data_IF_155824536275
#
_entry.id   IF_155824536275
#
_cell.length_a   1.000
_cell.length_b   1.000
_cell.length_c   1.000
_cell.angle_alpha   90.00
_cell.angle_beta   90.00
_cell.angle_gamma   90.00
#
_symmetry.space_group_name_H-M   'P 1'
#
loop_
_entity.id
_entity.type
_entity.pdbx_description
1 polymer ?
#
# COMPACT_ATOMS: atom_id res chain seq x y z
N UNK A 1 -3.50 13.54 -9.40
CA UNK A 1 -3.02 13.09 -8.39
C UNK A 1 -4.38 12.98 -7.20
N UNK A 2 -5.21 11.47 -6.96
CA UNK A 2 -5.95 10.84 -6.31
C UNK A 2 -5.40 11.49 -4.87
N UNK A 3 -6.71 11.58 -3.73
CA UNK A 3 -6.15 10.82 -2.42
C UNK A 3 -7.00 9.58 -2.01
N UNK A 4 -6.46 8.99 -1.43
CA UNK A 4 -7.66 7.79 -1.14
C UNK A 4 -6.93 7.79 0.51
N UNK A 5 -8.06 7.32 1.42
CA UNK A 5 -8.15 7.19 2.85
C UNK A 5 -8.45 5.97 3.18
N UNK A 6 -7.70 5.61 3.55
CA UNK A 6 -7.93 3.64 4.01
C UNK A 6 -7.82 3.89 5.57
N UNK A 7 -8.58 3.01 6.52
CA UNK A 7 -8.40 2.79 7.35
C UNK A 7 -6.64 2.33 8.00
N UNK A 8 -6.38 2.11 8.66
CA UNK A 8 -4.59 1.66 9.48
C UNK A 8 -5.08 -0.07 9.40
N UNK A 9 -5.91 -0.19 9.24
CA UNK A 9 -5.91 -1.69 10.00
C UNK A 9 -5.74 -2.85 9.10
N UNK A 10 -5.54 -1.34 7.90
CA UNK A 10 -5.14 -2.01 6.50
C UNK A 10 -3.53 -2.78 5.99
N UNK A 11 -2.89 -2.05 7.00
CA UNK A 11 -1.74 -2.47 7.26
C UNK A 11 -1.12 -3.98 7.80
N UNK A 12 -1.98 -4.33 9.01
CA UNK A 12 -2.08 -5.89 8.88
C UNK A 12 -2.53 -6.83 8.28
N UNK A 13 -3.52 -6.26 7.20
CA UNK A 13 -3.89 -7.76 5.85
C UNK A 13 -2.60 -7.67 5.26
N UNK A 14 -2.41 -9.24 5.27
CA UNK A 14 -1.37 -10.06 4.81
C UNK A 14 -0.83 -9.77 3.08
N UNK A 15 -2.01 -9.34 2.75
CA UNK A 15 -1.93 -8.92 1.26
C UNK A 15 -1.18 -7.88 0.46
N UNK A 16 -1.91 -6.90 1.96
CA UNK A 16 -1.12 -5.32 2.31
C UNK A 16 0.59 -5.53 2.75
N UNK A 17 0.94 -6.27 3.28
CA UNK A 17 2.28 -6.53 3.92
C UNK A 17 2.85 -7.06 3.27
N UNK A 18 2.73 -7.96 2.13
CA UNK A 18 3.27 -8.24 0.65
C UNK A 18 3.17 -7.01 -0.32
N UNK A 19 2.53 -5.94 -0.34
CA UNK A 19 2.94 -5.24 -1.21
C UNK A 19 3.86 -4.17 -0.69
N UNK A 20 4.00 -3.87 0.83
CA UNK A 20 5.49 -3.19 1.29
C UNK A 20 6.70 -3.93 1.64
N UNK A 21 6.64 -5.45 1.52
CA UNK A 21 7.93 -6.13 1.44
C UNK A 21 8.22 -5.81 -0.23
N UNK A 22 7.58 -5.92 -1.21
CA UNK A 22 7.74 -5.62 -2.57
C UNK A 22 8.49 -3.73 -2.80
N UNK A 23 7.90 -3.01 -1.96
CA UNK A 23 7.99 -1.58 -1.80
C UNK A 23 9.45 -1.44 -0.93
N UNK A 24 9.50 -2.15 -0.08
CA UNK A 24 11.09 -2.41 0.41
C UNK A 24 12.36 -2.68 -0.26
N UNK A 25 11.87 -4.55 -1.17
CA UNK A 25 12.74 -4.79 -1.58
C UNK A 25 13.27 -3.85 -3.21
N UNK A 26 12.14 -3.08 -3.27
CA UNK A 26 12.94 -2.00 -4.59
C UNK A 26 13.14 -0.98 -4.29
N UNK A 27 12.61 -0.10 -3.20
CA UNK A 27 12.98 0.84 -2.83
C UNK A 27 13.97 1.07 -1.89
N UNK A 28 14.43 0.11 -1.25
CA UNK A 28 14.31 0.28 0.38
C UNK A 28 14.01 0.99 1.61
N UNK A 29 14.22 1.43 2.75
CA UNK A 29 14.16 2.02 3.60
C UNK A 29 13.91 3.52 3.51
N UNK A 30 15.37 4.37 3.19
CA UNK A 30 15.36 5.55 2.65
C UNK A 30 14.71 5.82 1.59
N UNK A 31 13.07 6.34 2.37
CA UNK A 31 12.56 7.49 2.14
C UNK A 31 12.41 9.23 2.03
N UNK A 32 13.79 9.65 1.27
CA UNK A 32 13.63 11.17 1.48
C UNK A 32 12.68 12.86 1.94
N UNK A 33 11.74 11.87 1.15
CA UNK A 33 10.05 12.95 1.07
C UNK A 33 9.33 12.19 2.29
N UNK A 34 9.81 11.38 2.92
CA UNK A 34 8.84 10.88 4.38
C UNK A 34 7.97 10.29 3.73
N UNK A 35 7.50 9.92 2.80
CA UNK A 35 6.09 9.23 2.20
C UNK A 35 6.60 7.52 1.76
N UNK A 36 5.77 7.11 1.89
CA UNK A 36 5.66 5.12 1.06
C UNK A 36 5.26 5.95 -0.06
N UNK A 37 6.29 4.84 -1.10
CA UNK A 37 5.69 4.68 -2.28
C UNK A 37 5.45 3.22 -2.66
N UNK A 38 4.52 2.13 -3.29
CA UNK A 38 4.06 1.53 -3.40
C UNK A 38 4.55 1.19 -5.15
N UNK A 39 5.04 -0.32 -5.56
CA UNK A 39 5.31 -0.54 -6.64
C UNK A 39 4.16 -0.74 -7.15
N UNK A 40 2.71 -0.08 -7.19
CA UNK A 40 1.43 -0.93 -8.29
C UNK A 40 0.55 0.25 -8.90
N UNK A 41 -0.22 -0.32 -9.44
CA UNK A 41 -0.88 0.29 -10.85
C UNK A 41 -2.22 0.90 -9.60
N UNK A 42 -2.93 2.35 -9.38
CA UNK A 42 -3.93 2.71 -8.88
C UNK A 42 -4.98 1.89 -9.08
N UNK A 43 -5.21 1.25 -9.87
CA UNK A 43 -6.67 0.49 -10.11
C UNK A 43 -6.27 -1.40 -9.49
N UNK A 44 -4.93 -1.85 -9.53
CA UNK A 44 -4.33 -3.09 -8.21
C UNK A 44 -4.35 -2.26 -6.78
N UNK A 45 -4.26 -1.11 -6.45
CA UNK A 45 -4.10 -0.61 -4.90
C UNK A 45 -5.57 -0.54 -4.83
N UNK A 46 -6.75 -0.28 -5.78
CA UNK A 46 -7.95 0.30 -5.28
C UNK A 46 -8.63 -1.55 -5.25
N UNK A 47 -8.60 -2.14 -5.89
CA UNK A 47 -8.76 -3.46 -6.06
C UNK A 47 -8.49 -4.03 -4.68
N UNK A 48 -7.19 -4.38 -4.13
CA UNK A 48 -6.65 -5.10 -2.96
C UNK A 48 -7.97 -3.83 -1.74
N UNK A 49 -7.64 -2.69 -2.03
CA UNK A 49 -8.36 -2.17 -1.10
C UNK A 49 -9.32 -2.32 -0.61
N UNK A 50 -10.63 -2.51 -1.80
CA UNK A 50 -12.17 -2.77 -2.06
C UNK A 50 -12.26 -4.33 -1.43
N UNK A 51 -11.30 -5.17 -0.93
CA UNK A 51 -11.18 -6.35 -0.88
C UNK A 51 -11.14 -6.30 1.03
N UNK A 52 -10.60 -5.53 1.45
CA UNK A 52 -10.33 -5.17 2.88
C UNK A 52 -11.82 -4.19 3.53
N UNK A 53 -12.93 -3.45 2.54
CA UNK A 53 -13.76 -2.80 3.14
C UNK A 53 -15.10 -3.21 3.76
N UNK A 54 -14.82 -4.73 3.29
CA UNK A 54 -15.88 -5.59 4.49
C UNK A 54 -15.40 -6.53 5.25
N UNK A 55 -14.35 -5.31 6.31
CA UNK A 55 -14.32 -6.07 7.80
C UNK A 55 -14.40 -5.78 8.37
#
# INVERSE_FOLDING_TARGET
MRRFVIPVSYLNQPSFQELLSQAEEEFGYDHPTGGLTIPCQEDEFLNVTACFNDL
#
